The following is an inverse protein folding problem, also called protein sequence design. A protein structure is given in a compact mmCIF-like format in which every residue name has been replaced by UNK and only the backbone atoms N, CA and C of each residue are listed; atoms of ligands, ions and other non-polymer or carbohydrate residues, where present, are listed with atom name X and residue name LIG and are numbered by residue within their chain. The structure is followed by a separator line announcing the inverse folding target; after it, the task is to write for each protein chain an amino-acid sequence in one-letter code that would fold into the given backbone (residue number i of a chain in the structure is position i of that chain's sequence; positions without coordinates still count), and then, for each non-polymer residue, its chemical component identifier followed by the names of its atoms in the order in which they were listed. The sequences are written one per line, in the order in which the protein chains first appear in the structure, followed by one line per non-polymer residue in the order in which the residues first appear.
data_IF_193725917055
#
_entry.id   IF_193725917055
#
_cell.length_a   1.000
_cell.length_b   1.000
_cell.length_c   1.000
_cell.angle_alpha   90.00
_cell.angle_beta   90.00
_cell.angle_gamma   90.00
#
_symmetry.space_group_name_H-M   'P 1'
#
loop_
_entity.id
_entity.type
_entity.pdbx_description
1 polymer ?
#
# COMPACT_ATOMS: atom_id res chain seq x y z
N UNK A 1 -23.04 10.10 -2.60
CA UNK A 1 -22.15 11.23 -2.75
C UNK A 1 -22.01 11.97 -3.16
N UNK A 2 -21.62 13.04 -3.02
CA UNK A 2 -21.12 14.52 -4.11
C UNK A 2 -19.76 14.14 -4.78
N UNK A 3 -19.74 13.83 -6.13
CA UNK A 3 -18.71 13.23 -7.13
C UNK A 3 -17.56 14.72 -7.24
N UNK A 4 -17.93 15.71 -6.80
CA UNK A 4 -17.11 16.81 -6.84
C UNK A 4 -16.43 16.47 -5.56
N UNK A 5 -16.55 16.29 -5.05
CA UNK A 5 -15.65 16.02 -3.25
C UNK A 5 -14.41 15.37 -3.47
N UNK A 6 -14.80 14.43 -4.30
CA UNK A 6 -13.10 13.41 -4.63
C UNK A 6 -12.16 14.22 -5.78
N UNK A 7 -12.91 15.36 -6.44
CA UNK A 7 -12.19 15.76 -7.64
C UNK A 7 -11.15 16.89 -7.01
N UNK A 8 -11.84 17.94 -5.87
CA UNK A 8 -10.69 18.53 -5.14
C UNK A 8 -9.39 17.99 -4.75
N UNK A 9 -9.35 16.75 -4.35
CA UNK A 9 -8.20 16.11 -3.77
C UNK A 9 -7.12 15.38 -5.25
N UNK A 10 -7.44 15.46 -6.06
CA UNK A 10 -6.88 15.59 -7.63
C UNK A 10 -6.09 16.32 -8.74
N UNK A 11 -5.10 16.19 -9.02
CA UNK A 11 -5.37 17.22 -9.82
C UNK A 11 -5.35 16.79 -11.18
N UNK A 12 -5.59 17.97 -11.93
CA UNK A 12 -6.25 17.90 -13.24
C UNK A 12 -6.16 16.69 -13.88
N UNK A 13 -4.88 16.22 -14.10
CA UNK A 13 -4.01 14.62 -14.67
C UNK A 13 -5.11 13.39 -14.24
N UNK A 14 -4.69 13.50 -13.06
CA UNK A 14 -5.55 12.22 -12.11
C UNK A 14 -6.62 12.49 -12.51
N UNK A 15 -7.26 13.39 -12.61
CA UNK A 15 -9.33 13.35 -13.16
C UNK A 15 -9.25 13.26 -15.01
N UNK A 16 -8.31 13.36 -15.38
CA UNK A 16 -8.29 12.83 -17.14
C UNK A 16 -7.75 11.40 -17.26
N UNK A 17 -7.02 11.15 -16.33
CA UNK A 17 -6.59 9.89 -16.41
C UNK A 17 -7.36 8.83 -15.86
N UNK A 18 -8.32 9.41 -14.82
CA UNK A 18 -9.35 8.75 -13.96
C UNK A 18 -8.89 7.64 -13.09
N UNK A 19 -9.45 7.50 -11.87
CA UNK A 19 -9.29 7.22 -10.76
C UNK A 19 -10.14 5.75 -10.38
N UNK A 20 -9.59 4.79 -9.49
CA UNK A 20 -10.78 4.01 -8.92
C UNK A 20 -10.98 4.17 -7.30
N UNK A 21 -12.36 4.90 -6.73
CA UNK A 21 -12.40 4.95 -5.43
C UNK A 21 -13.33 3.75 -4.74
N UNK A 22 -13.54 3.46 -3.59
CA UNK A 22 -13.99 2.55 -2.38
C UNK A 22 -14.16 3.38 -1.30
N UNK A 23 -15.94 3.20 -1.08
CA UNK A 23 -16.44 3.66 0.00
C UNK A 23 -15.81 2.44 1.05
N UNK A 24 -15.86 2.81 2.46
CA UNK A 24 -15.09 1.76 3.01
C UNK A 24 -15.54 2.26 4.17
N UNK A 25 -16.12 1.43 5.05
CA UNK A 25 -16.64 2.00 6.83
C UNK A 25 -15.81 2.24 7.66
N UNK A 26 -15.98 2.98 8.31
CA UNK A 26 -14.59 3.40 9.81
C UNK A 26 -15.54 2.58 10.57
N UNK A 27 -14.90 1.64 11.19
CA UNK A 27 -15.25 0.43 12.09
C UNK A 27 -15.42 1.53 13.54
N UNK A 28 -14.86 2.69 13.67
CA UNK A 28 -14.35 3.79 14.95
C UNK A 28 -15.65 4.73 14.76
N UNK A 29 -16.37 4.99 14.34
CA UNK A 29 -17.17 5.74 14.59
C UNK A 29 -19.32 5.16 13.59
N UNK A 30 -19.61 5.40 14.35
CA UNK A 30 -20.79 5.13 13.78
C UNK A 30 -21.79 6.31 12.41
N UNK A 31 -20.99 7.53 12.83
CA UNK A 31 -21.33 8.27 11.46
C UNK A 31 -20.32 8.84 10.46
N UNK A 32 -18.90 8.15 10.29
CA UNK A 32 -18.21 8.43 9.22
C UNK A 32 -17.99 7.11 8.54
N UNK A 33 -17.18 7.24 7.37
CA UNK A 33 -16.75 6.34 6.03
C UNK A 33 -15.49 7.00 5.73
N UNK A 34 -14.46 6.09 5.57
CA UNK A 34 -13.44 6.35 4.89
C UNK A 34 -13.62 5.91 3.07
N UNK A 35 -13.11 6.79 2.07
CA UNK A 35 -12.84 6.70 0.96
C UNK A 35 -11.39 6.58 0.40
N UNK A 36 -11.48 5.07 0.27
CA UNK A 36 -9.68 4.88 -0.60
C UNK A 36 -10.01 5.44 -2.19
N UNK A 37 -9.01 6.10 -2.31
CA UNK A 37 -9.23 6.49 -4.15
C UNK A 37 -7.14 5.90 -4.27
N UNK A 38 -7.32 5.59 -5.43
CA UNK A 38 -6.30 4.89 -6.16
C UNK A 38 -6.14 5.31 -7.21
N UNK A 39 -5.18 5.79 -8.33
CA UNK A 39 -4.84 6.98 -8.98
C UNK A 39 -3.75 6.37 -9.60
N UNK A 40 -3.41 6.67 -11.00
CA UNK A 40 -1.89 6.02 -11.54
C UNK A 40 -0.72 6.64 -10.32
N UNK A 41 -1.03 7.75 -9.79
CA UNK A 41 0.42 8.13 -9.46
C UNK A 41 0.36 8.18 -7.71
N UNK A 42 -0.50 7.46 -6.90
CA UNK A 42 -0.99 7.57 -5.85
C UNK A 42 -2.27 6.79 -5.40
N UNK A 43 -1.87 6.47 -3.81
CA UNK A 43 -3.20 6.14 -2.94
C UNK A 43 -3.82 6.87 -2.11
N UNK A 44 -4.79 7.41 -1.67
CA UNK A 44 -5.25 8.44 -1.53
C UNK A 44 -6.40 8.06 -0.25
N UNK A 45 -6.20 7.84 1.32
CA UNK A 45 -7.33 7.80 2.22
C UNK A 45 -7.94 8.86 2.65
N UNK A 46 -9.16 9.31 2.13
CA UNK A 46 -10.07 10.45 3.12
C UNK A 46 -10.70 9.88 4.38
N UNK A 47 -10.63 10.36 5.19
CA UNK A 47 -12.13 10.55 6.19
C UNK A 47 -13.30 11.47 5.85
N UNK A 48 -14.28 10.55 5.66
CA UNK A 48 -15.42 11.62 5.41
C UNK A 48 -16.13 11.42 7.30
N UNK A 49 -16.65 12.31 7.37
CA UNK A 49 -17.67 12.23 8.60
C UNK A 49 -18.91 13.22 8.42
N UNK A 50 -19.92 13.42 8.76
CA UNK A 50 -21.37 14.18 8.37
C UNK A 50 -20.96 15.67 7.66
N UNK A 51 -20.04 15.82 8.10
CA UNK A 51 -20.17 17.78 8.17
C UNK A 51 -19.06 17.54 7.03
N UNK A 52 -17.72 17.19 6.69
CA UNK A 52 -16.82 16.81 5.63
C UNK A 52 -15.88 15.96 5.19
N UNK A 53 -14.87 16.56 4.57
CA UNK A 53 -14.27 15.30 4.04
C UNK A 53 -12.66 15.98 4.29
N UNK A 54 -11.81 14.86 4.69
CA UNK A 54 -10.68 15.52 4.97
C UNK A 54 -9.86 14.45 4.86
N UNK A 55 -8.06 15.02 3.98
CA UNK A 55 -7.57 14.08 3.79
C UNK A 55 -7.06 13.26 5.06
N UNK A 56 -6.71 12.00 5.36
CA UNK A 56 -6.46 11.39 6.51
C UNK A 56 -5.07 11.15 5.58
N UNK A 57 -4.61 10.80 4.57
CA UNK A 57 -2.93 10.07 4.15
C UNK A 57 -3.02 10.17 3.25
N UNK A 58 -2.14 10.10 2.68
CA UNK A 58 -1.60 9.76 0.93
C UNK A 58 -0.36 9.33 1.09
N UNK A 59 -0.44 8.24 0.13
CA UNK A 59 1.11 7.51 -0.15
C UNK A 59 1.32 7.23 -1.73
N UNK A 60 2.44 6.95 -2.22
CA UNK A 60 2.89 7.25 -3.10
C UNK A 60 3.34 5.77 -3.84
N UNK A 61 2.93 4.81 -4.96
CA UNK A 61 3.37 3.64 -4.98
C UNK A 61 4.58 2.78 -4.98
N UNK A 62 5.85 3.81 -5.03
CA UNK A 62 6.94 3.62 -4.66
C UNK A 62 7.26 3.02 -3.17
N UNK A 63 6.39 3.37 -2.12
CA UNK A 63 6.09 2.95 -0.98
C UNK A 63 5.01 1.65 -0.55
N UNK A 64 4.42 1.53 -1.87
CA UNK A 64 3.58 0.00 -1.47
C UNK A 64 4.44 -1.09 -1.05
N UNK A 65 3.89 -1.86 -0.10
CA UNK A 65 4.91 -2.98 0.15
C UNK A 65 4.49 -4.18 0.18
N UNK A 66 3.07 -4.33 0.46
CA UNK A 66 2.34 -5.64 0.06
C UNK A 66 0.98 -4.87 0.18
N UNK A 67 -0.11 -5.13 -0.80
CA UNK A 67 -1.58 -5.33 -1.04
C UNK A 67 -1.96 -7.09 -0.68
N UNK A 68 -3.04 -6.76 0.39
CA UNK A 68 -3.95 -7.81 0.88
C UNK A 68 -5.25 -8.07 0.52
N UNK A 69 -5.70 -8.67 0.25
CA UNK A 69 -7.63 -9.07 0.13
C UNK A 69 -7.71 -10.70 0.74
N UNK A 70 -9.27 -10.24 1.82
CA UNK A 70 -9.57 -11.36 2.32
C UNK A 70 -10.79 -11.34 2.13
N UNK A 71 -11.40 -12.10 1.81
CA UNK A 71 -12.99 -11.84 1.36
C UNK A 71 -14.37 -12.40 2.20
N UNK A 72 -15.03 -11.46 2.82
CA UNK A 72 -15.99 -11.44 3.16
C UNK A 72 -17.10 -12.29 3.14
N UNK A 73 -17.68 -13.21 3.71
CA UNK A 73 -18.64 -14.07 3.62
C UNK A 73 -19.88 -12.98 3.48
N UNK A 74 -21.05 -13.36 2.97
CA UNK A 74 -22.52 -12.73 2.96
C UNK A 74 -22.78 -11.64 3.65
N UNK A 75 -22.51 -12.07 5.10
CA UNK A 75 -23.56 -11.06 6.42
C UNK A 75 -22.05 -10.32 6.82
N UNK A 76 -20.57 -10.12 6.05
CA UNK A 76 -19.09 -9.74 6.53
C UNK A 76 -19.03 -9.19 5.66
N UNK A 77 -17.56 -7.77 6.06
CA UNK A 77 -17.21 -7.34 5.53
C UNK A 77 -16.37 -7.76 4.61
N UNK A 78 -16.21 -7.36 3.37
CA UNK A 78 -14.65 -7.43 2.83
C UNK A 78 -13.45 -6.41 2.98
N UNK A 79 -12.31 -7.47 3.59
CA UNK A 79 -11.01 -6.60 3.72
C UNK A 79 -10.27 -6.46 2.97
N UNK A 80 -9.65 -5.01 2.92
CA UNK A 80 -8.45 -4.61 2.15
C UNK A 80 -7.28 -4.37 2.80
N UNK A 81 -6.00 -4.79 2.84
CA UNK A 81 -5.26 -4.15 3.68
C UNK A 81 -4.02 -3.61 2.85
N UNK A 82 -3.64 -2.77 2.75
CA UNK A 82 -2.34 -2.08 2.09
C UNK A 82 -1.39 -1.80 2.84
N UNK A 83 -0.40 -1.80 3.01
CA UNK A 83 1.37 -1.45 3.66
C UNK A 83 2.15 -0.65 2.91
N UNK A 84 2.77 0.13 3.92
CA UNK A 84 3.45 0.89 3.24
C UNK A 84 4.53 1.65 3.59
N UNK A 85 5.58 1.36 3.33
CA UNK A 85 6.76 2.28 3.74
C UNK A 85 6.78 3.32 4.53
N UNK A 86 7.38 3.95 5.70
CA UNK A 86 7.07 5.17 6.11
C UNK A 86 7.90 6.07 5.39
N UNK A 87 8.86 5.63 4.39
CA UNK A 87 9.64 6.86 4.01
C UNK A 87 9.59 6.26 2.40
N UNK A 88 9.57 6.84 1.17
CA UNK A 88 10.20 6.81 -0.23
C UNK A 88 11.41 5.88 -0.03
N UNK A 89 11.54 4.41 -0.83
CA UNK A 89 11.99 3.39 -0.99
C UNK A 89 13.36 3.86 -1.53
N UNK A 90 14.28 4.86 -1.23
CA UNK A 90 15.89 4.90 -1.71
C UNK A 90 16.96 4.71 -1.43
N UNK A 91 16.90 4.04 -0.11
CA UNK A 91 17.84 3.46 1.21
C UNK A 91 17.29 2.07 1.60
N UNK A 92 17.42 1.41 0.63
CA UNK A 92 17.72 -0.17 1.64
C UNK A 92 17.08 -0.37 2.94
N UNK A 93 18.13 0.56 3.71
CA UNK A 93 18.29 0.43 5.34
C UNK A 93 17.08 1.12 6.42
N UNK A 94 16.43 1.71 5.14
CA UNK A 94 15.35 2.60 5.73
C UNK A 94 13.85 2.16 6.06
N UNK A 95 13.94 0.62 5.40
CA UNK A 95 12.67 -0.11 5.18
C UNK A 95 12.16 -0.96 6.12
N UNK A 96 12.53 -0.28 7.61
CA UNK A 96 11.81 -1.17 8.95
C UNK A 96 11.01 -0.71 9.28
N UNK A 97 10.18 0.54 8.96
CA UNK A 97 8.93 0.84 9.51
C UNK A 97 7.75 1.57 8.55
N UNK A 98 6.91 0.07 8.53
CA UNK A 98 5.51 0.23 8.18
C UNK A 98 4.36 0.72 8.75
N UNK A 99 3.38 1.46 7.40
CA UNK A 99 2.15 2.13 8.02
C UNK A 99 1.29 0.55 7.34
N UNK A 100 0.00 0.60 7.80
CA UNK A 100 -0.79 -0.39 7.60
C UNK A 100 -1.90 0.10 7.33
N UNK A 101 -2.39 0.09 5.96
CA UNK A 101 -4.38 0.87 6.24
C UNK A 101 -5.36 -0.50 5.90
N UNK A 102 -5.95 -0.63 7.00
CA UNK A 102 -7.35 -1.96 6.57
C UNK A 102 -8.40 -0.44 6.66
N UNK A 103 -9.02 -1.10 5.16
CA UNK A 103 -9.93 -0.85 4.95
C UNK A 103 -10.88 -1.90 4.53
N UNK A 104 -12.22 -1.86 5.35
CA UNK A 104 -13.45 -2.45 5.17
C UNK A 104 -14.97 -2.41 4.33
N UNK A 105 -15.30 -2.76 3.79
CA UNK A 105 -16.08 -2.25 2.72
C UNK A 105 -17.53 -3.55 2.19
N UNK A 106 -18.58 -3.52 1.84
CA UNK A 106 -19.45 -4.65 1.72
C UNK A 106 -19.49 -4.51 -0.30
N UNK A 107 -19.31 -4.23 -0.61
CA UNK A 107 -19.75 -3.92 -2.03
C UNK A 107 -18.71 -4.40 -2.98
N UNK A 108 -18.90 -5.57 -3.94
CA UNK A 108 -18.43 -6.25 -4.55
C UNK A 108 -18.48 -5.71 -6.15
N UNK A 109 -19.23 -4.58 -6.48
CA UNK A 109 -19.21 -4.37 -7.88
C UNK A 109 -18.10 -3.06 -8.08
N UNK A 110 -17.25 -3.00 -8.77
CA UNK A 110 -15.82 -2.76 -9.30
C UNK A 110 -14.60 -2.82 -8.80
N UNK A 111 -15.26 -3.74 -7.02
CA UNK A 111 -13.63 -3.99 -6.25
C UNK A 111 -12.63 -4.92 -7.00
N UNK A 112 -12.94 -5.85 -7.50
CA UNK A 112 -12.14 -6.91 -7.92
C UNK A 112 -11.10 -5.96 -9.33
N UNK A 113 -11.70 -4.69 -9.90
CA UNK A 113 -10.73 -4.16 -10.88
C UNK A 113 -9.71 -3.21 -10.33
N UNK A 114 -10.34 -2.53 -9.05
CA UNK A 114 -9.41 -1.94 -8.30
C UNK A 114 -8.38 -2.86 -7.25
N UNK A 115 -8.73 -4.35 -7.22
CA UNK A 115 -7.83 -5.17 -6.59
C UNK A 115 -6.71 -5.57 -7.83
N UNK A 116 -7.44 -6.06 -8.54
CA UNK A 116 -6.32 -6.02 -10.10
C UNK A 116 -5.06 -4.84 -9.94
N UNK A 117 -5.94 -3.73 -10.07
CA UNK A 117 -5.04 -2.58 -10.29
C UNK A 117 -4.20 -2.28 -9.11
N UNK A 118 -4.46 -2.49 -7.92
CA UNK A 118 -3.79 -2.49 -6.28
C UNK A 118 -2.74 -3.59 -6.74
N UNK A 119 -2.82 -4.65 -7.08
CA UNK A 119 -1.61 -5.79 -7.39
C UNK A 119 -0.62 -5.75 -8.33
N UNK A 120 -1.26 -4.90 -9.08
CA UNK A 120 -0.59 -4.22 -10.48
C UNK A 120 0.51 -3.33 -9.85
N UNK A 121 0.26 -2.65 -9.33
CA UNK A 121 0.53 -1.72 -8.44
C UNK A 121 2.06 -2.32 -7.69
N UNK A 122 1.70 -2.86 -6.87
CA UNK A 122 2.89 -4.26 -5.73
C UNK A 122 3.73 -4.85 -6.67
N UNK A 123 3.22 -5.25 -7.20
CA UNK A 123 4.07 -5.92 -8.63
C UNK A 123 5.06 -4.62 -8.87
N UNK A 124 4.76 -3.82 -9.36
CA UNK A 124 5.77 -2.52 -9.92
C UNK A 124 6.80 -1.86 -9.10
N UNK A 125 6.04 -1.94 -7.69
CA UNK A 125 7.11 -1.49 -6.88
C UNK A 125 8.07 -2.13 -6.70
N UNK A 126 7.30 -3.65 -6.07
CA UNK A 126 8.45 -4.71 -6.27
C UNK A 126 9.36 -4.78 -7.40
N UNK A 127 9.42 -5.11 -8.72
CA UNK A 127 10.58 -4.64 -9.25
C UNK A 127 11.18 -3.26 -9.23
N UNK A 128 10.92 -2.73 -9.74
CA UNK A 128 11.65 -1.21 -9.02
C UNK A 128 12.43 -1.87 -8.38
N UNK A 129 12.09 -1.84 -6.61
CA UNK A 129 12.59 -2.12 -5.61
C UNK A 129 13.99 -2.69 -5.99
N UNK A 130 13.79 -4.48 -6.55
CA UNK A 130 14.54 -5.17 -6.89
C UNK A 130 16.08 -4.38 -8.10
N UNK A 131 15.35 -3.61 -8.52
CA UNK A 131 16.45 -2.58 -9.68
C UNK A 131 16.68 -1.99 -8.62
N UNK A 132 16.55 -1.01 -7.65
CA UNK A 132 17.67 -0.46 -6.97
C UNK A 132 18.18 -1.22 -5.92
N UNK A 133 18.25 -2.54 -5.52
CA UNK A 133 18.90 -3.10 -4.54
C UNK A 133 19.90 -3.20 -5.49
N UNK A 134 19.35 -4.19 -6.74
CA UNK A 134 20.93 -4.48 -7.72
C UNK A 134 21.86 -3.27 -7.80
N UNK A 135 21.44 -2.10 -8.59
CA UNK A 135 22.10 -1.27 -8.43
C UNK A 135 22.91 -0.44 -7.07
N UNK A 136 22.26 -0.69 -6.19
CA UNK A 136 22.94 -0.33 -4.68
C UNK A 136 24.47 -1.28 -4.55
N UNK A 137 23.77 -2.74 -4.43
CA UNK A 137 24.74 -3.69 -4.27
C UNK A 137 26.16 -3.23 -5.52
N UNK A 138 25.44 -2.85 -6.39
CA UNK A 138 26.85 -2.83 -7.89
C UNK A 138 27.65 -1.85 -7.51
N UNK A 139 27.21 -1.21 -6.67
CA UNK A 139 27.73 0.50 -6.27
C UNK A 139 28.33 0.41 -5.04
N UNK A 140 28.48 -0.92 -3.95
CA UNK A 140 29.00 -1.27 -3.18
C UNK A 140 29.43 -2.83 -2.64
N UNK A 141 29.80 -3.24 -3.47
CA UNK A 141 30.60 -4.21 -3.66
C UNK A 141 31.11 -5.34 -2.28
N UNK A 142 32.02 -4.74 -1.29
CA UNK A 142 32.11 -5.02 0.03
C UNK A 142 30.69 -5.48 1.01
N UNK A 143 29.67 -4.74 0.50
CA UNK A 143 28.40 -5.36 1.47
C UNK A 143 27.76 -7.01 0.94
N UNK A 144 27.81 -7.38 -0.19
CA UNK A 144 27.48 -8.41 -0.56
C UNK A 144 28.15 -9.97 0.10
N UNK A 145 29.04 -9.74 1.14
CA UNK A 145 29.27 -10.64 1.67
C UNK A 145 29.00 -11.29 2.99
N UNK A 146 28.20 -10.16 3.71
CA UNK A 146 27.51 -10.65 5.03
C UNK A 146 26.12 -11.41 5.33
N UNK A 147 25.60 -12.22 3.56
CA UNK A 147 24.07 -12.19 4.06
C UNK A 147 24.51 -14.85 3.97
N UNK A 148 25.50 -14.93 4.30
CA UNK A 148 25.87 -16.41 3.76
C UNK A 148 26.50 -16.87 5.15
N UNK A 149 26.72 -16.07 6.39
CA UNK A 149 27.29 -17.26 7.40
C UNK A 149 26.09 -17.14 8.74
N UNK A 150 25.11 -17.47 9.16
CA UNK A 150 24.38 -17.65 9.83
C UNK A 150 23.58 -19.16 9.87
N UNK A 151 24.12 -19.95 9.62
CA UNK A 151 23.28 -21.56 10.02
C UNK A 151 24.45 -22.79 9.39
N UNK A 152 25.47 -22.76 10.05
CA UNK A 152 26.04 -24.07 10.75
C UNK A 152 27.41 -23.45 11.65
N UNK A 153 27.35 -23.77 12.57
CA UNK A 153 28.58 -24.27 13.78
C UNK A 153 28.57 -25.65 13.67
N UNK A 154 29.57 -25.69 12.94
CA UNK A 154 30.64 -27.21 13.42
C UNK A 154 30.58 -27.54 14.60
N UNK A 155 30.26 -28.71 15.35
CA UNK A 155 30.67 -28.98 16.55
C UNK A 155 31.53 -29.29 16.68
N UNK A 156 32.65 -29.02 17.16
CA UNK A 156 34.19 -29.18 17.68
C UNK A 156 34.22 -30.50 18.87
N UNK A 157 34.27 -31.55 18.29
CA UNK A 157 34.68 -32.58 18.86
C UNK A 157 36.08 -32.09 20.27
N UNK A 158 35.92 -32.22 21.43
CA UNK A 158 36.85 -32.29 22.29
C UNK A 158 37.20 -33.40 22.45
N UNK A 159 38.61 -34.41 22.13
CA UNK A 159 39.05 -35.44 23.11
C UNK A 159 38.53 -36.81 24.03
#
# INVERSE_FOLDING_TARGET
MNPNIIRHFLSEEEQRNGYFHLKCEDTDTWFGYYILIATKKRAILLRHDVFSTKEKSDKCWSQLASVRFQHGSWYSYSQLTLKFYRYPCHNPLQRNSKVKWNVFFNSKHNVEKMIHFLQQQEDNARSYRAELDHKYMAMHPHMGAFRVVHGALPHRKQD
#
